data_IF_765698836538
#
_entry.id   IF_765698836538
#
_cell.length_a   1.000
_cell.length_b   1.000
_cell.length_c   1.000
_cell.angle_alpha   90.00
_cell.angle_beta   90.00
_cell.angle_gamma   90.00
#
_symmetry.space_group_name_H-M   'P 1'
#
loop_
_entity.id
_entity.type
_entity.pdbx_description
1 polymer ?
#
# COMPACT_ATOMS: atom_id res chain seq x y z
N UNK A 1 12.98 -20.69 -34.31
CA UNK A 1 12.81 -19.27 -33.87
C UNK A 1 12.40 -19.47 -33.11
N UNK A 2 13.12 -18.91 -31.91
CA UNK A 2 12.95 -19.41 -30.49
C UNK A 2 12.15 -17.56 -30.17
N UNK A 3 10.78 -17.04 -30.01
CA UNK A 3 10.55 -15.50 -29.71
C UNK A 3 10.15 -16.10 -27.95
N UNK A 4 10.99 -16.48 -27.17
CA UNK A 4 11.50 -15.99 -25.87
C UNK A 4 10.90 -14.87 -25.63
N UNK A 5 9.38 -14.46 -26.18
CA UNK A 5 8.90 -13.14 -25.51
C UNK A 5 8.97 -12.92 -24.16
N UNK A 6 9.81 -12.25 -23.27
CA UNK A 6 10.29 -11.72 -22.24
C UNK A 6 8.52 -11.53 -21.20
N UNK A 7 7.99 -12.05 -20.90
CA UNK A 7 6.70 -12.15 -20.06
C UNK A 7 7.23 -11.89 -19.07
N UNK A 8 7.74 -10.74 -18.47
CA UNK A 8 8.24 -10.32 -16.76
C UNK A 8 6.99 -10.68 -16.31
N UNK A 9 6.98 -11.63 -15.62
CA UNK A 9 5.99 -12.62 -14.53
C UNK A 9 5.64 -11.33 -13.50
N UNK A 10 4.51 -11.18 -12.89
CA UNK A 10 4.56 -10.39 -11.36
C UNK A 10 5.32 -11.21 -10.33
N UNK A 11 6.24 -10.75 -10.03
CA UNK A 11 7.10 -11.21 -8.78
C UNK A 11 6.97 -10.63 -7.65
N UNK A 12 5.72 -11.45 -7.02
CA UNK A 12 5.59 -10.96 -5.50
C UNK A 12 6.65 -10.37 -4.23
N UNK A 13 7.91 -10.78 -4.77
CA UNK A 13 9.01 -10.47 -3.07
C UNK A 13 9.74 -9.18 -4.00
N UNK A 14 9.36 -8.42 -4.87
CA UNK A 14 9.57 -7.70 -5.48
C UNK A 14 8.66 -6.28 -5.56
N UNK A 15 7.97 -6.65 -4.96
CA UNK A 15 6.53 -5.45 -5.16
C UNK A 15 6.10 -5.21 -3.24
N UNK A 16 5.77 -3.47 -3.28
CA UNK A 16 4.85 -3.03 -2.58
C UNK A 16 3.70 -2.77 -2.90
N UNK A 17 2.73 -3.11 -1.97
CA UNK A 17 1.40 -4.11 -1.98
C UNK A 17 0.41 -2.65 -1.58
N UNK A 18 -0.36 -2.25 -2.49
CA UNK A 18 -1.03 -0.84 -2.36
C UNK A 18 -2.54 -1.81 -2.47
N UNK A 19 -3.37 -1.94 -1.26
CA UNK A 19 -4.67 -2.67 -1.07
C UNK A 19 -5.35 -2.21 -0.71
N UNK A 20 -6.24 -2.74 -2.03
CA UNK A 20 -7.72 -2.07 -1.81
C UNK A 20 -9.20 -2.72 -1.37
N UNK A 21 -10.37 -2.20 -1.50
CA UNK A 21 -11.47 -3.28 -0.69
C UNK A 21 -12.38 -3.90 -2.44
N UNK A 22 -12.39 -4.84 -2.15
CA UNK A 22 -13.15 -5.77 -3.39
C UNK A 22 -14.08 -5.27 -3.55
N UNK A 23 -15.31 -3.96 -2.75
CA UNK A 23 -16.73 -3.78 -2.92
C UNK A 23 -16.93 -2.31 -4.47
N UNK A 24 -17.75 -2.42 -5.11
CA UNK A 24 -17.17 -1.82 -5.99
C UNK A 24 -17.48 -0.26 -5.60
N UNK A 25 -17.40 0.03 -4.39
CA UNK A 25 -17.69 1.59 -3.91
C UNK A 25 -16.06 1.83 -4.07
N UNK A 26 -15.48 0.71 -3.36
CA UNK A 26 -13.45 0.92 -3.28
C UNK A 26 -13.15 0.55 -4.53
N UNK A 27 -13.52 0.34 -6.02
CA UNK A 27 -13.17 -0.06 -7.12
C UNK A 27 -13.46 1.32 -7.90
N UNK A 28 -14.51 2.49 -7.62
CA UNK A 28 -15.00 3.61 -8.00
C UNK A 28 -14.25 4.76 -7.42
N UNK A 29 -13.96 4.35 -6.44
CA UNK A 29 -13.57 5.49 -5.04
C UNK A 29 -12.16 5.51 -4.69
N UNK A 30 -11.96 4.25 -3.79
CA UNK A 30 -10.47 3.73 -3.81
C UNK A 30 -9.46 3.61 -4.76
N UNK A 31 -9.51 2.54 -5.46
CA UNK A 31 -8.50 2.13 -6.57
C UNK A 31 -8.03 3.46 -7.00
N UNK A 32 -8.84 4.31 -8.03
CA UNK A 32 -8.07 5.76 -8.28
C UNK A 32 -6.78 5.91 -7.94
N UNK A 33 -7.23 5.98 -6.43
CA UNK A 33 -6.21 7.51 -5.28
C UNK A 33 -5.41 5.92 -4.71
N UNK A 34 -5.58 4.76 -5.18
CA UNK A 34 -4.27 3.74 -4.74
C UNK A 34 -3.28 3.76 -5.98
N UNK A 35 -3.86 3.66 -7.36
CA UNK A 35 -2.96 4.35 -8.44
C UNK A 35 -2.14 5.23 -8.50
N UNK A 36 -2.93 6.41 -8.31
CA UNK A 36 -2.10 7.81 -7.95
C UNK A 36 -0.88 7.71 -7.01
N UNK A 37 -1.21 6.99 -5.73
CA UNK A 37 -0.28 6.43 -4.92
C UNK A 37 0.93 5.72 -5.33
N UNK A 38 0.45 4.18 -6.08
CA UNK A 38 1.25 3.78 -7.10
C UNK A 38 2.43 4.38 -7.62
N UNK A 39 1.89 5.58 -7.99
CA UNK A 39 2.95 6.53 -9.08
C UNK A 39 4.22 7.36 -8.25
N UNK A 40 3.85 7.62 -7.24
CA UNK A 40 5.06 8.10 -6.10
C UNK A 40 5.96 7.26 -5.26
N UNK A 41 4.98 5.95 -4.99
CA UNK A 41 6.13 4.80 -4.91
C UNK A 41 6.63 4.29 -5.71
N UNK A 42 6.45 4.11 -6.75
CA UNK A 42 7.46 3.34 -8.05
C UNK A 42 8.66 4.57 -8.40
N UNK A 43 8.09 6.35 -7.75
CA UNK A 43 9.11 7.04 -8.29
C UNK A 43 10.11 7.11 -7.29
N UNK A 44 10.13 6.27 -5.88
CA UNK A 44 10.96 6.09 -4.78
C UNK A 44 11.56 4.37 -4.91
N UNK A 45 11.21 3.43 -5.86
CA UNK A 45 11.40 1.94 -5.78
C UNK A 45 13.04 1.57 -6.32
N UNK A 46 13.77 1.73 -6.09
CA UNK A 46 15.00 0.99 -6.93
C UNK A 46 14.58 0.24 -7.84
N UNK A 47 15.43 0.09 -9.62
CA UNK A 47 14.87 -0.96 -10.28
C UNK A 47 15.08 -2.19 -10.13
N UNK A 48 14.23 -2.79 -10.89
CA UNK A 48 13.60 -4.14 -10.74
C UNK A 48 12.88 -4.26 -9.35
N UNK A 49 12.19 -3.22 -8.88
CA UNK A 49 10.92 -3.52 -7.53
C UNK A 49 9.90 -2.99 -8.54
N UNK A 50 8.56 -2.58 -7.84
CA UNK A 50 7.49 -2.41 -8.33
C UNK A 50 6.41 -1.59 -7.44
N UNK A 51 5.47 -1.49 -7.75
CA UNK A 51 4.20 -1.31 -6.60
C UNK A 51 2.98 -1.46 -7.26
N UNK A 52 2.46 -2.21 -6.67
CA UNK A 52 0.99 -3.03 -7.31
C UNK A 52 -0.12 -3.00 -6.34
N UNK A 53 -1.21 -2.29 -7.09
CA UNK A 53 -2.36 -2.08 -6.67
C UNK A 53 -3.09 -4.00 -6.92
N UNK A 54 -3.76 -4.23 -5.46
CA UNK A 54 -4.56 -5.36 -5.45
C UNK A 54 -5.72 -5.62 -4.59
N UNK A 55 -6.31 -6.25 -4.69
CA UNK A 55 -7.75 -6.12 -3.41
C UNK A 55 -7.51 -6.99 -2.34
N UNK A 56 -7.86 -6.41 -1.47
CA UNK A 56 -8.09 -7.52 0.03
C UNK A 56 -8.04 -8.87 -0.07
N UNK A 57 -9.01 -9.00 -1.13
CA UNK A 57 -9.23 -10.11 -1.06
C UNK A 57 -8.13 -11.09 -1.70
N UNK A 58 -7.33 -10.95 -2.53
CA UNK A 58 -5.97 -11.35 -3.17
C UNK A 58 -4.87 -11.61 -2.13
N UNK A 59 -4.89 -10.48 -1.47
CA UNK A 59 -4.25 -9.80 -0.31
C UNK A 59 -4.12 -11.25 0.79
N UNK A 60 -5.43 -10.77 1.35
CA UNK A 60 -5.72 -12.01 2.58
C UNK A 60 -5.96 -13.18 2.14
N UNK A 61 -5.35 -13.99 0.99
CA UNK A 61 -5.89 -14.82 0.60
C UNK A 61 -4.26 -15.51 -0.03
N UNK A 62 -3.20 -14.75 0.17
CA UNK A 62 -1.89 -15.12 -0.25
C UNK A 62 -0.68 -14.65 0.84
N UNK A 63 -0.22 -15.67 0.98
CA UNK A 63 0.99 -15.55 2.00
C UNK A 63 2.17 -14.45 1.84
N UNK A 64 2.70 -14.91 0.38
CA UNK A 64 3.89 -14.09 0.13
C UNK A 64 3.26 -12.17 -0.40
N UNK A 65 2.27 -12.41 -0.47
CA UNK A 65 1.43 -10.68 -0.37
C UNK A 65 2.05 -10.48 0.70
N UNK A 66 1.50 -11.07 1.87
CA UNK A 66 1.44 -10.44 3.17
C UNK A 66 2.71 -10.16 3.87
N UNK A 67 3.68 -10.85 3.20
CA UNK A 67 5.15 -10.83 3.60
C UNK A 67 5.88 -9.58 3.15
N UNK A 68 4.91 -8.70 2.18
CA UNK A 68 5.60 -7.50 1.25
C UNK A 68 5.43 -6.45 2.35
N UNK A 69 6.07 -5.23 2.15
CA UNK A 69 5.26 -3.51 2.78
C UNK A 69 4.35 -3.20 1.62
N UNK A 70 3.71 -2.79 3.10
CA UNK A 70 1.65 -2.84 2.25
C UNK A 70 1.21 -1.35 2.86
N UNK A 71 0.52 -0.87 2.31
CA UNK A 71 -0.43 0.41 2.32
C UNK A 71 -1.98 -0.16 1.99
N UNK A 72 -2.24 -0.14 3.18
CA UNK A 72 -4.36 -0.14 2.91
C UNK A 72 -4.75 1.13 2.33
N UNK A 73 -5.73 1.09 1.32
CA UNK A 73 -6.43 2.57 1.18
C UNK A 73 -8.03 2.11 1.24
N UNK A 74 -8.42 3.14 2.07
CA UNK A 74 -10.25 3.09 2.07
C UNK A 74 -10.39 2.31 3.53
N UNK A 75 -11.70 3.34 3.96
CA UNK A 75 -11.89 2.57 5.48
C UNK A 75 -12.52 1.24 5.75
N UNK A 76 -12.15 0.79 7.00
CA UNK A 76 -12.74 -0.62 7.42
C UNK A 76 -13.89 -1.55 7.11
N UNK A 77 -15.01 -0.38 6.45
CA UNK A 77 -16.49 -1.38 6.52
C UNK A 77 -16.49 -1.34 4.76
N UNK A 78 -15.33 -1.06 3.59
CA UNK A 78 -15.04 -1.62 2.49
C UNK A 78 -13.62 -1.98 2.24
N UNK A 79 -12.79 -2.47 3.53
CA UNK A 79 -11.16 -3.16 3.12
C UNK A 79 -10.97 -3.54 4.36
N UNK A 80 -11.37 -5.29 3.74
CA UNK A 80 -10.89 -6.05 4.82
C UNK A 80 -9.84 -5.90 5.72
N UNK A 81 -8.58 -5.45 4.90
CA UNK A 81 -7.48 -5.09 5.76
C UNK A 81 -7.64 -3.87 6.48
N UNK A 82 -8.20 -2.85 6.29
CA UNK A 82 -8.08 -1.74 7.11
C UNK A 82 -8.97 -2.24 8.60
N UNK A 83 -9.69 -2.83 8.05
CA UNK A 83 -10.54 -3.13 9.31
C UNK A 83 -9.60 -4.12 10.15
N UNK A 84 -8.89 -4.64 9.66
CA UNK A 84 -7.99 -6.08 10.35
C UNK A 84 -6.79 -5.51 11.37
N UNK A 85 -6.47 -3.83 10.35
CA UNK A 85 -5.23 -2.77 10.68
C UNK A 85 -5.75 -2.23 11.74
N UNK A 86 -7.23 -1.95 11.98
CA UNK A 86 -7.82 -0.59 12.42
C UNK A 86 -7.39 -0.57 14.53
N UNK A 87 -7.24 -1.94 14.74
CA UNK A 87 -6.80 -2.03 16.10
C UNK A 87 -5.38 -2.48 16.57
N UNK A 88 -4.19 -2.60 15.27
CA UNK A 88 -2.97 -2.91 15.78
C UNK A 88 -1.97 -1.80 15.04
N UNK A 89 -2.35 -1.14 14.02
CA UNK A 89 -1.55 -0.03 13.86
C UNK A 89 -1.79 1.22 14.33
N UNK A 90 -0.95 1.90 15.25
CA UNK A 90 -0.71 3.16 16.01
C UNK A 90 -1.61 3.99 14.90
N UNK A 91 -2.42 4.93 15.33
CA UNK A 91 -2.75 6.32 14.73
C UNK A 91 -1.54 7.46 14.54
N UNK A 92 -1.16 7.60 13.60
CA UNK A 92 0.24 8.40 13.33
C UNK A 92 -0.21 10.03 12.84
N UNK A 93 -1.54 9.94 12.42
CA UNK A 93 -2.03 11.06 12.14
C UNK A 93 -3.91 11.12 11.79
N UNK A 94 -3.93 12.13 12.41
CA UNK A 94 -5.55 12.26 12.49
C UNK A 94 -6.31 13.87 12.49
N UNK A 95 -6.96 13.68 11.68
CA UNK A 95 -8.08 15.13 11.38
C UNK A 95 -9.05 15.00 11.05
N UNK A 96 -9.76 15.86 12.66
CA UNK A 96 -10.91 15.99 12.83
C UNK A 96 -11.86 14.32 12.78
N UNK A 97 -11.13 13.44 13.29
CA UNK A 97 -11.50 11.98 13.08
C UNK A 97 -11.98 10.87 11.97
N UNK A 98 -11.84 11.98 11.09
CA UNK A 98 -12.48 11.68 9.72
C UNK A 98 -11.04 11.47 8.67
N UNK A 99 -9.85 11.83 8.98
CA UNK A 99 -8.58 11.42 8.13
C UNK A 99 -7.93 10.79 8.82
N UNK A 100 -7.49 9.64 8.74
CA UNK A 100 -7.04 8.77 9.73
C UNK A 100 -5.46 8.35 8.75
N UNK A 101 -4.38 8.18 9.20
CA UNK A 101 -3.46 7.24 8.89
C UNK A 101 -2.59 6.80 10.17
N UNK A 102 -2.85 5.36 10.10
CA UNK A 102 -2.34 4.65 10.96
C UNK A 102 -1.49 3.66 10.07
N UNK A 103 -0.42 3.31 11.23
CA UNK A 103 1.03 3.02 10.59
C UNK A 103 2.08 2.41 11.52
N UNK A 104 3.02 1.56 11.07
CA UNK A 104 4.06 1.05 11.63
C UNK A 104 5.03 0.66 10.99
N UNK A 105 6.45 1.65 11.12
CA UNK A 105 7.57 0.89 10.15
C UNK A 105 8.69 0.81 10.49
N UNK A 106 8.62 -0.08 11.97
CA UNK A 106 9.36 -0.50 12.88
C UNK A 106 10.09 -1.97 12.88
N UNK A 107 8.69 -2.50 11.98
CA UNK A 107 8.99 -3.79 11.32
C UNK A 107 9.40 -4.32 9.98
N UNK A 108 10.54 -5.71 9.27
CA UNK A 108 10.69 -5.79 8.36
C UNK A 108 9.94 -5.65 6.92
N UNK A 109 8.47 -5.87 7.56
CA UNK A 109 7.42 -5.46 6.63
C UNK A 109 6.71 -4.53 7.30
N UNK A 110 6.65 -3.14 6.50
CA UNK A 110 6.42 -2.11 7.34
C UNK A 110 4.81 -1.95 6.58
N UNK A 111 3.89 -1.25 7.41
CA UNK A 111 2.54 -1.04 7.06
C UNK A 111 2.14 -0.11 7.62
N UNK A 112 1.05 0.80 6.04
CA UNK A 112 0.22 1.66 6.72
C UNK A 112 -1.35 1.50 6.41
N UNK A 113 -2.04 2.28 7.02
CA UNK A 113 -3.71 2.25 6.34
C UNK A 113 -3.86 3.53 6.32
N UNK A 114 -4.31 3.93 5.15
CA UNK A 114 -4.89 5.14 4.88
C UNK A 114 -6.60 5.18 4.42
N UNK A 115 -7.12 6.26 5.22
CA UNK A 115 -8.55 6.41 5.30
C UNK A 115 -9.42 7.12 6.14
N UNK A 116 -10.66 7.06 5.34
CA UNK A 116 -11.39 8.75 5.86
C UNK A 116 -12.93 8.17 5.23
N UNK A 117 -13.85 9.12 5.98
CA UNK A 117 -15.08 8.74 6.44
C UNK A 117 -16.09 9.02 4.75
N UNK A 118 -15.30 9.17 3.86
CA UNK A 118 -15.58 9.67 2.70
C UNK A 118 -14.35 9.97 1.77
N UNK A 119 -14.81 9.39 0.20
CA UNK A 119 -13.63 9.29 -0.67
C UNK A 119 -12.90 10.46 -0.86
N UNK A 120 -13.45 12.00 -0.40
CA UNK A 120 -12.37 13.37 -0.16
C UNK A 120 -11.54 12.98 1.01
N UNK A 121 -11.57 12.48 1.53
CA UNK A 121 -11.30 12.69 2.88
C UNK A 121 -9.77 11.44 3.19
N UNK A 122 -10.49 10.19 2.01
CA UNK A 122 -9.23 8.89 1.64
C UNK A 122 -8.33 9.65 1.15
N UNK A 123 -8.67 10.23 -0.02
CA UNK A 123 -7.95 10.98 -0.52
C UNK A 123 -6.90 12.38 0.35
N UNK A 124 -7.30 12.87 1.53
CA UNK A 124 -6.46 13.80 2.39
C UNK A 124 -5.58 13.00 3.12
N UNK A 125 -5.87 11.84 3.40
CA UNK A 125 -5.34 10.89 4.35
C UNK A 125 -3.66 10.29 3.45
N UNK A 126 -4.17 9.82 2.34
CA UNK A 126 -3.15 9.36 1.34
C UNK A 126 -2.29 10.57 1.12
N UNK A 127 -2.46 11.71 0.61
CA UNK A 127 -2.00 12.76 0.65
C UNK A 127 -1.00 12.93 1.96
N UNK A 128 -1.83 12.87 3.14
CA UNK A 128 -1.00 12.94 4.37
C UNK A 128 -0.06 11.93 4.37
N UNK A 129 0.02 10.79 3.93
CA UNK A 129 0.45 10.01 4.48
C UNK A 129 1.86 9.86 2.95
N UNK A 130 1.35 10.00 2.08
CA UNK A 130 2.46 10.49 0.92
C UNK A 130 3.83 11.58 0.80
N UNK A 131 3.17 12.78 2.18
CA UNK A 131 3.78 13.97 1.86
C UNK A 131 4.70 13.38 3.14
N UNK A 132 4.71 13.38 4.55
CA UNK A 132 4.82 12.67 5.77
C UNK A 132 5.23 11.53 6.03
N UNK A 133 5.21 10.35 5.30
CA UNK A 133 5.50 9.12 5.81
C UNK A 133 5.94 8.19 4.42
N UNK A 134 5.82 8.46 3.63
CA UNK A 134 6.12 7.98 2.47
C UNK A 134 7.92 7.36 2.49
N UNK A 135 8.42 8.58 2.31
CA UNK A 135 10.46 8.14 2.64
C UNK A 135 10.57 7.66 3.82
N UNK A 136 10.09 7.50 4.94
CA UNK A 136 10.11 6.49 5.96
C UNK A 136 9.62 5.65 5.58
N UNK A 137 8.61 5.25 5.18
CA UNK A 137 7.89 3.65 4.85
C UNK A 137 8.89 3.15 3.89
N UNK A 138 9.19 3.79 2.47
CA UNK A 138 10.38 3.16 1.93
C UNK A 138 11.67 3.42 2.48
N UNK A 139 12.35 3.78 3.48
CA UNK A 139 13.52 3.82 4.20
C UNK A 139 14.34 2.30 3.75
N UNK A 140 13.17 1.58 4.83
CA UNK A 140 13.94 0.23 4.37
C UNK A 140 14.00 -0.96 3.34
N UNK A 141 13.43 -0.60 2.34
CA UNK A 141 12.81 -1.30 1.32
C UNK A 141 14.50 -0.79 0.45
N UNK A 142 14.78 0.54 0.55
CA UNK A 142 16.35 1.27 0.20
C UNK A 142 16.94 0.48 0.74
N UNK A 143 17.31 0.08 2.00
CA UNK A 143 18.03 -0.60 2.74
C UNK A 143 18.24 -2.10 2.36
N UNK A 144 17.30 -2.68 2.02
CA UNK A 144 17.71 -4.77 1.62
C UNK A 144 18.16 -4.55 -0.15
N UNK A 145 17.85 -3.53 -0.42
CA UNK A 145 18.82 -3.48 -1.94
C UNK A 145 20.10 -3.06 -2.21
N UNK A 146 20.59 -2.02 -0.81
CA UNK A 146 21.91 -1.87 -0.96
C UNK A 146 22.66 -3.33 0.38
N UNK A 147 22.09 -3.97 0.50
CA UNK A 147 22.82 -5.45 1.11
C UNK A 147 23.13 -6.06 0.26
N UNK A 148 22.60 -6.75 -0.93
CA UNK A 148 22.44 -7.56 -1.45
C UNK A 148 23.35 -7.18 -3.08
N UNK A 149 23.72 -5.64 -2.99
CA UNK A 149 24.65 -5.36 -4.30
C UNK A 149 26.70 -5.45 -3.68
#
# INVERSE_FOLDING_TARGET
MSSSGDQAGFEPENAVLIVVGAHLEAERDDRPIAYALRERVRARLPKGQDATVCTDVWYLNNEELRARPTISIGPPRVNALAAYLADRLPSVYVVDDRCIVQADFENDEPAASCWGVNPRQTIAAVEAFASRFLDEFMRRQSLLADAEG
#
